data_IF_570991965090
#
_entry.id   IF_570991965090
#
_cell.length_a   1.000
_cell.length_b   1.000
_cell.length_c   1.000
_cell.angle_alpha   90.00
_cell.angle_beta   90.00
_cell.angle_gamma   90.00
#
_symmetry.space_group_name_H-M   'P 1'
#
loop_
_entity.id
_entity.type
_entity.pdbx_description
1 polymer ?
#
# COMPACT_ATOMS: atom_id res chain seq x y z
N UNK A 1 29.52 41.16 72.04
CA UNK A 1 28.85 41.39 70.86
C UNK A 1 29.21 40.98 69.68
N UNK A 2 30.81 40.92 69.18
CA UNK A 2 31.75 40.49 68.23
C UNK A 2 31.25 39.20 67.41
N UNK A 3 30.56 38.27 68.13
CA UNK A 3 30.54 36.87 67.75
C UNK A 3 29.73 36.63 66.48
N UNK A 4 28.28 37.64 66.39
CA UNK A 4 27.03 37.46 65.58
C UNK A 4 27.64 37.93 64.04
N UNK A 5 28.53 38.94 64.19
CA UNK A 5 28.72 39.33 62.85
C UNK A 5 29.39 38.31 61.99
N UNK A 6 30.65 37.56 62.87
CA UNK A 6 31.64 36.96 61.85
C UNK A 6 30.91 35.75 61.62
N UNK A 7 29.92 35.10 62.37
CA UNK A 7 29.09 33.89 62.26
C UNK A 7 28.36 34.48 60.71
N UNK A 8 27.79 35.60 61.03
CA UNK A 8 26.69 35.35 59.55
C UNK A 8 27.87 36.00 58.08
N UNK A 9 28.63 35.92 58.27
CA UNK A 9 29.98 36.89 57.76
C UNK A 9 30.24 35.59 56.67
N UNK A 10 30.52 34.20 57.45
CA UNK A 10 30.35 33.42 57.54
C UNK A 10 29.97 32.11 56.51
N UNK A 11 28.60 32.22 57.13
CA UNK A 11 27.57 31.21 56.24
C UNK A 11 27.39 32.43 55.07
N UNK A 12 27.38 33.81 54.77
CA UNK A 12 27.13 34.38 53.93
C UNK A 12 28.41 33.80 52.51
N UNK A 13 29.53 33.08 52.84
CA UNK A 13 30.44 32.69 52.45
C UNK A 13 30.91 31.74 51.58
N UNK A 14 30.37 30.98 52.59
CA UNK A 14 29.77 29.26 52.78
C UNK A 14 28.83 28.92 51.23
N UNK A 15 27.54 29.82 51.90
CA UNK A 15 26.41 29.63 50.87
C UNK A 15 26.83 30.26 49.60
N UNK A 16 27.61 31.55 49.38
CA UNK A 16 28.07 31.92 48.01
C UNK A 16 29.16 30.72 47.61
N UNK A 17 30.07 30.08 48.19
CA UNK A 17 30.70 29.02 47.73
C UNK A 17 30.03 27.60 46.94
N UNK A 18 28.88 27.71 48.10
CA UNK A 18 28.51 26.27 47.46
C UNK A 18 28.03 26.65 46.39
N UNK A 19 27.02 27.63 46.05
CA UNK A 19 26.56 28.49 44.70
C UNK A 19 27.70 28.25 43.61
N UNK A 20 28.49 28.82 43.90
CA UNK A 20 29.64 28.48 42.62
C UNK A 20 30.07 27.27 42.62
N UNK A 21 30.30 26.60 43.78
CA UNK A 21 30.34 24.99 43.25
C UNK A 21 29.38 24.52 42.34
N UNK A 22 27.99 24.89 42.66
CA UNK A 22 27.03 24.37 41.53
C UNK A 22 26.84 24.78 40.74
N UNK A 23 27.18 26.06 40.61
CA UNK A 23 27.10 26.56 39.09
C UNK A 23 28.58 25.79 38.17
N UNK A 24 29.77 26.01 38.83
CA UNK A 24 30.97 25.18 38.23
C UNK A 24 29.99 23.69 37.95
N UNK A 25 29.54 23.03 38.64
CA UNK A 25 29.32 21.47 38.42
C UNK A 25 28.05 21.70 36.85
N UNK A 26 27.46 22.85 37.13
CA UNK A 26 26.32 22.59 36.09
C UNK A 26 27.23 22.78 34.86
N UNK A 27 28.60 23.73 34.96
CA UNK A 27 28.69 24.12 33.36
C UNK A 27 29.50 23.58 32.76
N UNK A 28 30.31 22.51 33.63
CA UNK A 28 31.34 21.15 33.21
C UNK A 28 29.83 20.27 33.10
N UNK A 29 28.98 19.75 33.22
CA UNK A 29 28.11 18.85 33.24
C UNK A 29 27.32 19.03 31.72
N UNK A 30 27.26 20.85 31.31
CA UNK A 30 26.99 21.30 29.95
C UNK A 30 28.08 20.90 29.02
N UNK A 31 29.18 21.45 29.38
CA UNK A 31 30.49 21.16 28.19
C UNK A 31 30.66 19.68 28.14
N UNK A 32 30.66 19.14 29.50
CA UNK A 32 30.47 17.24 28.94
C UNK A 32 29.91 17.02 27.60
N UNK A 33 28.60 16.96 28.13
CA UNK A 33 27.60 16.77 27.22
C UNK A 33 26.75 17.53 25.85
N UNK A 34 27.53 18.86 25.65
CA UNK A 34 27.39 19.87 24.77
C UNK A 34 25.89 20.20 24.69
N UNK A 35 25.27 20.12 26.06
CA UNK A 35 24.07 20.48 26.00
C UNK A 35 23.73 21.93 26.77
N UNK A 36 23.03 22.68 26.53
CA UNK A 36 22.54 23.58 27.53
C UNK A 36 21.66 22.92 29.02
N UNK A 37 20.64 22.40 27.99
CA UNK A 37 19.97 21.84 29.38
C UNK A 37 20.24 20.34 29.66
N UNK A 38 20.95 20.01 30.35
CA UNK A 38 21.52 18.57 30.45
C UNK A 38 20.52 17.54 31.12
N UNK A 39 20.20 18.19 32.25
CA UNK A 39 19.25 17.77 33.33
C UNK A 39 17.75 18.02 33.23
N UNK A 40 16.76 17.38 33.37
CA UNK A 40 15.36 16.99 33.59
C UNK A 40 15.22 18.25 34.74
N UNK A 41 15.49 18.54 35.86
CA UNK A 41 15.87 19.95 36.49
C UNK A 41 16.17 21.40 35.82
N UNK A 42 17.01 21.19 35.00
CA UNK A 42 17.43 22.45 34.03
C UNK A 42 16.80 22.61 32.73
N UNK A 43 15.47 23.92 33.34
CA UNK A 43 14.12 24.25 32.80
C UNK A 43 13.25 22.95 32.20
N UNK A 44 13.01 22.17 33.03
CA UNK A 44 11.87 21.34 32.37
C UNK A 44 11.23 21.21 31.41
N UNK A 45 10.51 22.54 30.89
CA UNK A 45 9.73 22.56 30.08
C UNK A 45 10.95 22.53 28.39
N UNK A 46 11.89 22.94 28.66
CA UNK A 46 12.83 22.65 26.85
C UNK A 46 13.65 21.29 27.10
N UNK A 47 13.30 20.90 28.38
CA UNK A 47 13.73 19.14 28.17
C UNK A 47 13.22 18.38 27.33
N UNK A 48 11.69 18.75 28.16
CA UNK A 48 10.47 18.03 27.82
C UNK A 48 10.13 17.66 26.01
N UNK A 49 10.09 19.35 25.75
CA UNK A 49 9.85 20.00 24.16
C UNK A 49 11.39 19.22 23.86
N UNK A 50 12.28 18.86 24.03
CA UNK A 50 13.54 18.75 23.13
C UNK A 50 13.34 17.37 22.88
N UNK A 51 12.80 16.61 23.85
CA UNK A 51 12.78 15.00 23.99
C UNK A 51 11.45 14.56 23.21
N UNK A 52 10.16 15.75 23.08
CA UNK A 52 9.17 15.21 22.16
C UNK A 52 9.71 15.52 20.80
N UNK A 53 10.34 16.54 20.31
CA UNK A 53 10.65 16.68 18.66
C UNK A 53 12.06 15.48 18.46
N UNK A 54 12.68 15.00 19.10
CA UNK A 54 13.61 14.07 19.02
C UNK A 54 12.53 12.40 18.64
N UNK A 55 11.59 12.74 19.51
CA UNK A 55 10.38 11.59 19.22
C UNK A 55 9.79 11.50 17.86
N UNK A 56 9.45 12.68 17.44
CA UNK A 56 8.55 13.34 16.76
C UNK A 56 9.58 12.84 14.85
N UNK A 57 10.86 13.40 15.59
CA UNK A 57 11.71 12.96 14.20
C UNK A 57 11.77 11.79 14.27
N UNK A 58 12.05 10.90 15.21
CA UNK A 58 12.50 9.10 14.57
C UNK A 58 11.14 8.88 14.58
N UNK A 59 10.18 8.99 14.66
CA UNK A 59 8.81 8.51 14.40
C UNK A 59 8.99 9.14 12.45
N UNK A 60 8.72 10.13 12.29
CA UNK A 60 8.82 10.79 11.08
C UNK A 60 9.71 10.07 10.10
N UNK A 61 10.71 9.88 10.51
CA UNK A 61 11.90 9.15 9.49
C UNK A 61 11.63 7.70 9.61
N UNK A 62 10.73 6.99 10.45
CA UNK A 62 10.37 5.84 10.56
C UNK A 62 9.09 5.73 9.46
N UNK A 63 8.38 7.06 9.13
CA UNK A 63 6.98 6.75 8.31
C UNK A 63 7.17 7.19 6.93
N UNK A 64 8.45 7.98 6.59
CA UNK A 64 9.06 7.98 5.49
C UNK A 64 9.58 6.66 5.17
N UNK A 65 10.26 5.78 5.75
CA UNK A 65 10.46 4.40 5.38
C UNK A 65 9.15 3.54 4.96
N UNK A 66 8.42 3.55 5.68
CA UNK A 66 6.62 2.90 5.86
C UNK A 66 6.04 3.30 4.50
N UNK A 67 6.44 4.99 3.98
CA UNK A 67 5.99 5.50 3.17
C UNK A 67 6.79 4.68 1.66
N UNK A 68 8.32 4.31 1.76
CA UNK A 68 8.75 3.68 0.60
C UNK A 68 8.18 2.40 0.23
N UNK A 69 8.03 1.79 1.48
CA UNK A 69 6.89 0.43 0.97
C UNK A 69 5.53 0.83 0.52
N UNK A 70 5.06 1.62 0.58
CA UNK A 70 3.61 1.99 0.09
C UNK A 70 3.75 2.20 -1.08
N UNK A 71 5.12 3.23 -1.76
CA UNK A 71 5.57 3.37 -3.18
C UNK A 71 5.88 1.79 -3.85
N UNK A 72 6.42 1.12 -3.63
CA UNK A 72 7.01 0.10 -3.74
C UNK A 72 5.59 -0.96 -3.98
N UNK A 73 4.80 -1.05 -3.30
CA UNK A 73 3.08 -1.81 -3.49
C UNK A 73 2.51 -1.14 -4.41
N UNK A 74 2.46 0.35 -4.55
CA UNK A 74 1.88 1.08 -5.64
C UNK A 74 2.16 0.84 -6.91
N UNK A 75 3.22 0.58 -6.72
CA UNK A 75 4.51 0.35 -8.37
C UNK A 75 4.08 -0.72 -8.35
N UNK A 76 4.20 -1.64 -8.67
CA UNK A 76 3.51 -3.07 -8.10
C UNK A 76 2.53 -3.64 -8.97
N UNK A 77 1.59 -2.77 -8.34
CA UNK A 77 -0.01 -3.03 -8.52
C UNK A 77 -0.20 -2.03 -9.99
N UNK A 78 0.84 -1.01 -10.05
CA UNK A 78 0.75 -0.11 -11.37
C UNK A 78 1.24 -1.47 -12.91
N UNK A 79 2.37 -2.05 -12.14
CA UNK A 79 2.45 -2.82 -13.43
C UNK A 79 2.11 -3.78 -13.45
N UNK A 80 1.35 -4.83 -12.48
CA UNK A 80 -0.27 -5.70 -12.90
C UNK A 80 -1.36 -4.83 -13.73
N UNK A 81 -1.48 -3.78 -13.26
CA UNK A 81 -2.65 -3.05 -13.78
C UNK A 81 -1.74 -2.79 -15.54
N UNK A 82 -0.77 -2.52 -15.75
CA UNK A 82 -0.50 -2.49 -16.86
C UNK A 82 -0.71 -3.97 -17.87
N UNK A 83 -0.32 -4.98 -17.60
CA UNK A 83 0.04 -6.47 -17.68
C UNK A 83 -1.31 -6.31 -17.88
N UNK A 84 -2.37 -6.28 -17.43
CA UNK A 84 -3.74 -6.64 -17.57
C UNK A 84 -4.82 -5.84 -18.67
N UNK A 85 -3.76 -4.48 -18.44
CA UNK A 85 -4.76 -3.79 -19.56
C UNK A 85 -4.15 -4.81 -20.78
N UNK A 86 -3.23 -4.92 -21.19
CA UNK A 86 -2.34 -5.44 -22.44
C UNK A 86 -3.18 -6.76 -22.68
N UNK A 87 -3.29 -7.41 -21.84
CA UNK A 87 -4.73 -8.34 -22.11
C UNK A 87 -5.57 -8.51 -22.43
N UNK A 88 -6.47 -7.21 -21.95
CA UNK A 88 -7.60 -6.90 -22.00
C UNK A 88 -7.60 -6.12 -24.03
N UNK A 89 -6.52 -5.66 -23.99
CA UNK A 89 -6.74 -4.95 -25.52
C UNK A 89 -6.17 -6.04 -26.78
N UNK A 90 -5.37 -7.56 -25.92
CA UNK A 90 -5.92 -8.37 -26.98
C UNK A 90 -7.32 -9.09 -26.92
N UNK A 91 -7.34 -9.36 -25.89
CA UNK A 91 -9.07 -10.11 -25.97
C UNK A 91 -10.08 -9.33 -26.44
N UNK A 92 -9.65 -7.61 -26.93
CA UNK A 92 -10.53 -6.90 -27.75
C UNK A 92 -10.20 -6.91 -29.15
N UNK A 93 -9.09 -7.40 -29.45
CA UNK A 93 -8.65 -7.38 -30.83
C UNK A 93 -9.48 -8.74 -31.35
N UNK A 94 -9.21 -10.10 -30.65
CA UNK A 94 -9.65 -10.78 -30.58
C UNK A 94 -11.03 -11.41 -30.86
N UNK A 95 -11.86 -10.25 -30.03
CA UNK A 95 -13.61 -9.95 -30.08
C UNK A 95 -13.78 -9.45 -31.23
N UNK A 96 -13.19 -8.26 -31.99
CA UNK A 96 -13.35 -8.03 -33.40
C UNK A 96 -12.96 -8.81 -34.22
N UNK A 97 -12.05 -9.97 -34.34
CA UNK A 97 -11.67 -10.43 -35.40
C UNK A 97 -12.90 -11.82 -35.04
N UNK A 98 -12.98 -11.96 -34.26
CA UNK A 98 -14.18 -13.04 -34.30
C UNK A 98 -16.03 -12.74 -34.34
N UNK A 99 -16.00 -11.44 -34.47
CA UNK A 99 -17.16 -10.77 -35.28
C UNK A 99 -17.54 -11.09 -36.65
N UNK A 100 -16.31 -11.35 -37.27
CA UNK A 100 -16.21 -11.11 -38.51
C UNK A 100 -17.44 -12.18 -39.26
N UNK A 101 -18.34 -12.23 -39.94
CA UNK A 101 -18.99 -13.54 -40.54
C UNK A 101 -18.51 -13.86 -41.71
N UNK A 102 -16.91 -14.03 -42.37
CA UNK A 102 -16.43 -14.60 -42.94
C UNK A 102 -15.83 -15.79 -42.45
N UNK A 103 -15.55 -15.71 -41.21
CA UNK A 103 -14.48 -17.06 -40.29
C UNK A 103 -15.44 -18.15 -40.57
N UNK A 104 -14.70 -19.21 -40.90
CA UNK A 104 -15.32 -20.89 -40.77
C UNK A 104 -15.16 -21.16 -39.59
N UNK A 105 -16.01 -22.11 -39.12
CA UNK A 105 -16.24 -22.52 -37.72
C UNK A 105 -14.85 -23.16 -37.10
N UNK A 106 -13.55 -23.24 -38.21
CA UNK A 106 -12.53 -23.53 -37.43
C UNK A 106 -11.44 -22.48 -36.37
N UNK A 107 -11.95 -21.64 -37.62
CA UNK A 107 -11.52 -19.77 -36.90
C UNK A 107 -11.78 -19.68 -35.77
N UNK A 108 -13.14 -19.43 -35.64
CA UNK A 108 -13.82 -19.44 -34.35
C UNK A 108 -13.26 -20.49 -33.02
N UNK A 109 -13.10 -21.48 -33.37
CA UNK A 109 -12.84 -22.35 -32.34
C UNK A 109 -11.35 -21.89 -31.87
N UNK A 110 -10.26 -21.39 -32.87
CA UNK A 110 -9.09 -21.09 -32.75
C UNK A 110 -8.58 -19.53 -31.91
N UNK A 111 -9.76 -18.50 -32.71
CA UNK A 111 -10.22 -17.54 -31.96
C UNK A 111 -10.19 -17.45 -30.53
N UNK A 112 -11.65 -18.86 -30.12
CA UNK A 112 -12.00 -18.65 -28.98
C UNK A 112 -10.98 -19.67 -27.61
N UNK A 113 -10.19 -20.41 -28.53
CA UNK A 113 -8.98 -21.19 -27.34
C UNK A 113 -8.28 -20.06 -27.26
N UNK A 114 -7.68 -19.04 -28.25
CA UNK A 114 -7.00 -17.91 -27.87
C UNK A 114 -7.34 -17.01 -26.57
N UNK A 115 -8.74 -17.10 -27.17
CA UNK A 115 -9.19 -15.91 -26.05
C UNK A 115 -9.11 -16.02 -24.53
N UNK A 116 -9.52 -17.59 -24.46
CA UNK A 116 -9.84 -18.30 -23.28
C UNK A 116 -8.50 -18.41 -22.44
N UNK A 117 -7.63 -18.60 -23.15
CA UNK A 117 -5.79 -18.87 -22.62
C UNK A 117 -5.67 -17.44 -22.24
N UNK A 118 -5.63 -16.54 -23.05
CA UNK A 118 -5.74 -14.92 -22.60
C UNK A 118 -6.37 -14.60 -21.19
N UNK A 119 -7.85 -15.02 -20.88
CA UNK A 119 -8.82 -14.70 -20.17
C UNK A 119 -8.20 -15.04 -18.53
N UNK A 120 -7.67 -16.92 -18.62
CA UNK A 120 -7.24 -17.27 -17.85
C UNK A 120 -5.87 -16.56 -17.13
N UNK A 121 -5.16 -16.18 -17.86
CA UNK A 121 -3.94 -15.62 -17.75
C UNK A 121 -4.48 -13.98 -16.70
N UNK A 122 -5.42 -13.22 -17.61
CA UNK A 122 -5.50 -12.45 -16.75
C UNK A 122 -6.32 -12.31 -15.51
N UNK A 123 -6.80 -13.50 -15.64
CA UNK A 123 -8.18 -13.75 -13.83
C UNK A 123 -6.70 -14.56 -13.10
N UNK A 124 -5.72 -15.05 -13.70
CA UNK A 124 -4.38 -15.24 -12.86
C UNK A 124 -3.74 -14.49 -12.33
N UNK A 125 -3.19 -13.35 -13.50
CA UNK A 125 -2.70 -11.99 -12.84
C UNK A 125 -3.10 -11.39 -11.52
N UNK A 126 -5.10 -10.87 -11.88
CA UNK A 126 -5.31 -10.38 -10.77
C UNK A 126 -5.57 -11.17 -9.77
N UNK A 127 -5.77 -12.32 -9.52
CA UNK A 127 -5.81 -13.17 -8.41
C UNK A 127 -4.71 -13.53 -7.08
N UNK A 128 -3.42 -13.51 -8.41
CA UNK A 128 -2.29 -14.26 -7.73
C UNK A 128 -0.86 -13.29 -7.80
N UNK A 129 -1.63 -11.75 -7.87
CA UNK A 129 -0.54 -10.96 -7.18
C UNK A 129 -0.49 -10.34 -6.20
N UNK A 130 1.02 -10.73 -5.60
CA UNK A 130 1.09 -10.41 -4.22
C UNK A 130 2.42 -9.88 -4.13
N UNK A 131 2.09 -8.48 -3.21
CA UNK A 131 3.39 -7.77 -2.59
C UNK A 131 3.88 -8.41 -1.34
N UNK A 132 4.99 -9.06 -1.24
CA UNK A 132 5.47 -9.19 0.01
C UNK A 132 4.49 -10.00 0.76
N UNK A 133 3.96 -11.16 0.36
CA UNK A 133 2.73 -12.20 0.81
C UNK A 133 1.47 -11.61 0.66
N UNK A 134 1.24 -10.20 1.20
CA UNK A 134 -0.35 -9.65 0.86
C UNK A 134 -0.60 -9.75 -0.24
N UNK A 135 -2.27 -9.62 -0.71
CA UNK A 135 -2.51 -9.56 -2.31
C UNK A 135 -2.73 -7.80 -2.35
N UNK A 136 -2.65 -7.48 -3.65
CA UNK A 136 -1.97 -6.16 -4.21
C UNK A 136 -4.09 -5.92 -4.13
N UNK A 137 -4.68 -6.65 -4.70
CA UNK A 137 -5.88 -6.29 -4.69
C UNK A 137 -6.59 -6.10 -3.79
N UNK A 138 -7.20 -5.83 -2.49
CA UNK A 138 -8.00 -5.95 -1.81
C UNK A 138 -9.61 -5.45 -1.65
N UNK A 139 -10.55 -5.87 -0.76
CA UNK A 139 -11.96 -5.85 -0.98
C UNK A 139 -12.56 -4.26 -0.85
N UNK A 140 -11.74 -3.24 -0.41
CA UNK A 140 -11.96 -1.98 -0.48
C UNK A 140 -10.93 -1.06 -0.69
N UNK A 141 -10.79 0.41 -1.54
CA UNK A 141 -9.87 0.85 -1.80
C UNK A 141 -9.46 1.52 -0.48
N UNK A 142 -7.88 1.85 0.11
CA UNK A 142 -7.68 2.45 0.96
C UNK A 142 -8.01 1.45 2.73
N UNK A 143 -8.21 0.21 2.31
CA UNK A 143 -8.47 -0.57 3.42
C UNK A 143 -6.95 -1.00 4.42
N UNK A 144 -6.07 -0.47 4.20
CA UNK A 144 -4.66 -0.54 4.55
C UNK A 144 -4.39 0.89 5.19
N UNK A 145 -3.53 0.55 6.13
CA UNK A 145 -2.79 1.82 6.35
C UNK A 145 -1.44 1.81 7.07
N UNK A 146 -0.65 2.75 6.96
CA UNK A 146 0.71 3.10 7.17
C UNK A 146 0.80 4.19 8.10
N UNK A 147 1.65 4.26 9.40
CA UNK A 147 1.59 5.04 10.14
C UNK A 147 2.86 5.95 10.02
N UNK A 148 2.81 7.60 9.37
CA UNK A 148 3.44 8.22 9.15
C UNK A 148 4.43 8.69 9.94
N UNK A 149 4.45 7.67 11.52
CA UNK A 149 5.22 8.33 12.90
C UNK A 149 5.00 9.51 13.21
N UNK A 150 4.13 10.24 12.97
CA UNK A 150 3.46 11.67 13.76
C UNK A 150 2.20 10.92 14.77
N UNK A 151 1.76 12.25 15.62
CA UNK A 151 0.70 11.75 16.36
C UNK A 151 -0.51 11.63 15.71
N UNK A 152 -0.96 10.30 15.73
CA UNK A 152 -2.38 9.97 14.74
C UNK A 152 -2.10 10.55 12.98
N UNK A 153 -0.85 10.39 12.56
CA UNK A 153 -0.35 10.62 11.64
C UNK A 153 -0.80 9.61 10.83
N UNK A 154 -2.00 8.65 9.62
CA UNK A 154 -1.92 7.55 9.12
C UNK A 154 -2.15 7.83 8.04
N UNK A 155 -1.70 7.30 6.73
CA UNK A 155 -2.41 7.05 5.66
C UNK A 155 -2.47 5.76 5.03
N UNK A 156 -3.97 5.83 4.56
CA UNK A 156 -4.58 4.85 4.01
C UNK A 156 -4.59 4.49 2.27
N UNK A 157 -4.10 3.62 2.22
CA UNK A 157 -3.91 2.86 0.88
C UNK A 157 -4.33 1.33 0.45
N UNK A 158 -4.35 1.40 -0.72
CA UNK A 158 -5.01 -0.16 -1.20
C UNK A 158 -5.73 0.08 -2.50
N UNK A 159 -5.83 -0.75 -3.67
CA UNK A 159 -5.98 -1.15 -4.61
C UNK A 159 -7.18 -1.75 -4.64
N UNK A 160 -8.89 -1.61 -4.61
CA UNK A 160 -9.70 -2.07 -4.81
C UNK A 160 -9.49 -3.22 -5.80
N UNK A 161 -10.23 -4.51 -5.48
CA UNK A 161 -10.96 -5.31 -6.58
C UNK A 161 -11.36 -4.57 -7.80
N UNK A 162 -10.89 -5.00 -9.24
CA UNK A 162 -12.01 -4.86 -10.08
C UNK A 162 -12.76 -5.76 -10.12
N UNK A 163 -14.02 -5.16 -10.61
CA UNK A 163 -15.25 -6.30 -11.10
C UNK A 163 -15.10 -6.69 -12.29
N UNK A 164 -14.66 -7.30 -12.71
CA UNK A 164 -14.76 -7.88 -14.44
C UNK A 164 -15.32 -9.11 -14.65
N UNK A 165 -16.35 -9.43 -13.74
CA UNK A 165 -17.54 -10.33 -14.20
C UNK A 165 -18.19 -10.01 -15.26
N UNK A 166 -18.20 -9.28 -15.84
CA UNK A 166 -19.18 -8.63 -16.94
C UNK A 166 -18.30 -9.07 -17.92
N UNK A 167 -17.18 -9.21 -17.71
CA UNK A 167 -16.27 -9.67 -19.30
C UNK A 167 -16.70 -11.01 -19.40
N UNK A 168 -16.82 -11.50 -18.82
CA UNK A 168 -17.20 -13.36 -18.94
C UNK A 168 -19.41 -13.62 -18.72
N UNK A 169 -19.77 -12.38 -18.70
CA UNK A 169 -21.51 -12.77 -19.03
C UNK A 169 -22.22 -13.50 -18.59
N UNK A 170 -23.09 -13.48 -17.86
CA UNK A 170 -24.12 -13.99 -17.26
C UNK A 170 -24.90 -14.85 -17.53
N UNK A 171 -25.03 -14.59 -19.27
CA UNK A 171 -25.84 -15.66 -20.00
C UNK A 171 -25.19 -15.75 -21.11
N UNK A 172 -24.45 -17.12 -21.26
CA UNK A 172 -24.08 -17.09 -22.92
C UNK A 172 -24.59 -18.63 -23.24
N UNK A 173 -24.96 -18.59 -24.40
CA UNK A 173 -25.47 -19.94 -25.10
C UNK A 173 -24.09 -20.31 -25.45
N UNK A 174 -23.68 -21.33 -24.91
CA UNK A 174 -22.38 -22.14 -25.42
C UNK A 174 -23.43 -23.39 -26.90
N UNK A 175 -22.56 -22.49 -27.99
CA UNK A 175 -23.39 -23.50 -28.46
C UNK A 175 -21.93 -24.86 -28.85
N UNK A 176 -22.04 -25.88 -28.70
CA UNK A 176 -21.00 -26.83 -28.87
C UNK A 176 -21.28 -27.49 -30.66
N UNK A 177 -20.33 -27.56 -30.94
CA UNK A 177 -20.09 -27.73 -32.56
C UNK A 177 -20.82 -29.51 -32.31
N UNK A 178 -21.93 -29.56 -33.06
CA UNK A 178 -22.64 -30.66 -33.24
C UNK A 178 -23.51 -31.61 -31.43
N UNK A 179 -23.32 -31.01 -30.97
CA UNK A 179 -24.07 -31.17 -29.39
C UNK A 179 -25.37 -30.49 -29.53
N UNK A 180 -26.75 -30.91 -28.34
CA UNK A 180 -28.02 -29.78 -28.52
C UNK A 180 -27.50 -28.82 -27.48
N UNK A 181 -28.01 -27.37 -27.91
CA UNK A 181 -28.28 -26.62 -27.06
C UNK A 181 -28.52 -26.77 -25.55
N UNK A 182 -27.63 -26.63 -24.80
CA UNK A 182 -28.01 -27.09 -23.42
C UNK A 182 -28.15 -25.50 -22.44
N UNK A 183 -29.41 -25.23 -22.38
CA UNK A 183 -29.78 -23.82 -21.78
C UNK A 183 -28.48 -23.31 -20.91
N UNK A 184 -28.41 -21.83 -20.78
CA UNK A 184 -27.97 -21.01 -19.65
C UNK A 184 -27.03 -21.69 -18.42
N UNK A 185 -26.46 -22.32 -18.89
CA UNK A 185 -25.22 -22.15 -17.68
C UNK A 185 -24.12 -21.19 -17.62
N UNK A 186 -24.61 -20.71 -15.85
CA UNK A 186 -23.17 -20.01 -15.45
C UNK A 186 -21.74 -20.24 -16.05
N UNK A 187 -21.52 -20.07 -16.64
CA UNK A 187 -20.07 -20.70 -16.66
C UNK A 187 -19.01 -19.78 -15.91
N UNK A 188 -18.98 -20.08 -14.86
CA UNK A 188 -17.44 -19.17 -14.09
C UNK A 188 -15.93 -19.88 -14.99
N UNK A 189 -15.31 -18.63 -15.16
CA UNK A 189 -14.33 -18.73 -16.13
C UNK A 189 -13.54 -19.97 -15.41
N UNK A 190 -13.41 -20.75 -14.52
CA UNK A 190 -12.52 -21.53 -13.98
C UNK A 190 -12.73 -22.78 -14.95
N UNK A 191 -13.85 -23.19 -15.56
CA UNK A 191 -14.65 -24.07 -16.20
C UNK A 191 -15.38 -23.91 -17.44
N UNK A 192 -14.70 -23.44 -17.97
CA UNK A 192 -14.63 -23.72 -19.73
C UNK A 192 -14.25 -24.67 -19.91
N UNK A 193 -15.37 -25.48 -20.77
CA UNK A 193 -14.64 -26.92 -21.05
C UNK A 193 -13.97 -26.34 -22.45
N UNK A 194 -12.85 -27.56 -22.65
CA UNK A 194 -12.14 -27.10 -23.99
C UNK A 194 -12.49 -27.47 -25.55
N UNK A 195 -13.99 -27.86 -25.50
CA UNK A 195 -14.75 -27.63 -26.33
C UNK A 195 -15.92 -26.63 -26.67
N UNK A 196 -15.89 -25.89 -25.76
CA UNK A 196 -16.93 -24.55 -25.82
C UNK A 196 -16.69 -23.50 -27.09
N UNK A 197 -17.27 -23.82 -27.90
CA UNK A 197 -17.30 -22.70 -29.05
C UNK A 197 -18.22 -21.03 -29.04
N UNK A 198 -17.63 -20.47 -28.92
CA UNK A 198 -18.45 -19.36 -28.59
C UNK A 198 -19.24 -18.74 -29.66
N UNK A 199 -20.93 -19.02 -29.80
CA UNK A 199 -21.15 -18.62 -30.77
C UNK A 199 -21.42 -16.79 -31.41
N UNK A 200 -21.26 -16.03 -30.21
CA UNK A 200 -20.70 -14.81 -30.67
C UNK A 200 -19.59 -14.34 -30.17
N UNK A 201 -18.98 -13.42 -30.56
CA UNK A 201 -18.01 -13.00 -29.84
C UNK A 201 -18.36 -12.05 -29.02
N UNK A 202 -17.32 -12.06 -27.91
CA UNK A 202 -17.48 -10.64 -26.56
C UNK A 202 -17.82 -10.01 -27.04
N UNK A 203 -19.15 -8.93 -26.34
CA UNK A 203 -20.11 -7.92 -26.88
C UNK A 203 -19.20 -6.88 -26.60
N UNK A 204 -18.94 -6.47 -27.33
CA UNK A 204 -17.84 -4.96 -27.69
C UNK A 204 -18.53 -3.79 -26.84
N UNK A 205 -19.45 -4.09 -26.69
CA UNK A 205 -20.16 -2.74 -25.94
C UNK A 205 -19.98 -3.14 -23.92
N UNK A 206 -19.59 -3.90 -23.91
CA UNK A 206 -19.43 -4.51 -22.56
C UNK A 206 -17.42 -4.15 -22.20
N UNK A 207 -17.07 -4.02 -22.92
CA UNK A 207 -15.34 -2.89 -22.93
C UNK A 207 -15.13 -1.62 -22.89
N UNK A 208 -16.17 -1.04 -23.29
CA UNK A 208 -16.29 0.22 -23.00
C UNK A 208 -16.47 0.58 -21.30
#
# INVERSE_FOLDING_TARGET
MANIGTTTAFYKVETSLSRANSEVSKSMERLATGKQNANAGDRSSYVAMADTFRMDFVGTKAGIKGGSVVMGYLETGMRVLDAASTLLSRLQELAVLGANNTNTNADHEAINSEAEAIADEFNRLMSTSKYKGKDIFVSAAGSEYVSMGGRDAEMTFGIATIDYSLLYGSSRNITYAGGPSNGATNVHLTHLPSDAVFSKPVDIKTLE
#
